data_IF_307881642054
#
_entry.id   IF_307881642054
#
_cell.length_a   1.000
_cell.length_b   1.000
_cell.length_c   1.000
_cell.angle_alpha   90.00
_cell.angle_beta   90.00
_cell.angle_gamma   90.00
#
_symmetry.space_group_name_H-M   'P 1'
#
loop_
_entity.id
_entity.type
_entity.pdbx_description
1 polymer ?
#
# COMPACT_ATOMS: atom_id res chain seq x y z
N UNK A 1 10.78 -4.33 -2.11
CA UNK A 1 11.02 -4.57 -0.60
C UNK A 1 9.93 -5.44 -0.54
N UNK A 2 10.42 -6.66 -0.37
CA UNK A 2 9.86 -8.07 0.09
C UNK A 2 9.64 -7.88 1.48
N UNK A 3 8.27 -7.96 1.72
CA UNK A 3 7.40 -8.15 3.13
C UNK A 3 6.41 -9.44 3.13
N UNK A 4 5.86 -9.62 4.64
CA UNK A 4 5.42 -10.59 4.61
C UNK A 4 4.38 -10.48 5.13
N UNK A 5 3.12 -11.05 4.68
CA UNK A 5 1.66 -10.37 5.42
C UNK A 5 1.20 -11.68 5.57
N UNK A 6 0.05 -11.32 6.92
CA UNK A 6 -0.66 -12.50 7.51
C UNK A 6 -2.01 -12.20 6.75
N UNK A 7 -2.30 -13.40 6.01
CA UNK A 7 -3.26 -13.46 5.40
C UNK A 7 -4.38 -14.12 6.64
N UNK A 8 -4.17 -14.05 7.86
CA UNK A 8 -5.72 -14.76 8.86
C UNK A 8 -6.25 -13.12 9.36
N UNK A 9 -6.26 -12.39 8.32
CA UNK A 9 -6.82 -11.46 9.10
C UNK A 9 -6.18 -10.56 10.11
N UNK A 10 -5.27 -10.90 10.68
CA UNK A 10 -4.79 -9.68 11.88
C UNK A 10 -4.09 -8.54 11.10
N UNK A 11 -3.79 -8.57 10.16
CA UNK A 11 -3.37 -7.06 9.94
C UNK A 11 -1.76 -7.44 9.66
N UNK A 12 -0.80 -8.69 10.58
CA UNK A 12 0.89 -8.55 10.49
C UNK A 12 1.44 -8.27 9.35
N UNK A 13 2.70 -7.64 9.20
CA UNK A 13 3.24 -7.66 8.23
C UNK A 13 4.84 -7.64 9.04
N UNK A 14 5.59 -8.46 8.45
CA UNK A 14 6.86 -8.22 8.84
C UNK A 14 7.79 -8.52 7.53
N UNK A 15 9.31 -7.44 7.76
CA UNK A 15 10.30 -7.36 6.90
C UNK A 15 11.11 -8.58 6.11
N UNK A 16 10.67 -9.47 7.32
CA UNK A 16 11.71 -10.78 7.57
C UNK A 16 10.48 -12.33 7.29
N UNK A 17 11.00 -13.72 6.49
CA UNK A 17 10.23 -14.57 6.71
C UNK A 17 10.14 -14.87 8.19
N UNK A 18 9.03 -15.61 8.17
CA UNK A 18 8.67 -15.69 9.76
C UNK A 18 7.12 -16.44 9.76
N UNK A 19 6.70 -16.78 11.22
CA UNK A 19 5.63 -16.75 11.34
C UNK A 19 4.83 -15.71 12.01
N UNK A 20 3.22 -15.67 12.13
CA UNK A 20 2.52 -14.73 12.53
C UNK A 20 2.50 -15.17 14.04
N UNK A 21 2.62 -13.93 14.82
CA UNK A 21 3.27 -13.99 16.40
C UNK A 21 1.52 -13.23 16.76
N UNK A 22 0.42 -12.89 16.36
CA UNK A 22 -0.47 -12.03 17.07
C UNK A 22 -1.26 -13.30 17.40
N UNK A 23 -0.92 -13.15 18.52
CA UNK A 23 -2.25 -14.36 20.13
C UNK A 23 -3.65 -15.00 19.77
N UNK A 24 -4.11 -13.33 18.99
CA UNK A 24 -5.72 -13.93 18.74
C UNK A 24 -5.74 -14.12 17.33
N UNK A 25 -4.15 -14.20 16.39
CA UNK A 25 -4.88 -14.77 14.81
C UNK A 25 -5.51 -16.21 14.64
N UNK A 26 -6.53 -16.36 13.67
CA UNK A 26 -6.98 -17.90 13.60
C UNK A 26 -5.40 -18.60 12.91
N UNK A 27 -4.43 -17.67 12.45
CA UNK A 27 -3.30 -18.44 11.81
C UNK A 27 -2.19 -17.69 12.83
N UNK A 28 -1.71 -17.89 13.88
CA UNK A 28 -1.28 -17.90 14.99
C UNK A 28 -0.20 -19.17 14.92
N UNK A 29 1.31 -18.37 14.60
CA UNK A 29 2.08 -19.86 14.26
C UNK A 29 2.30 -20.21 13.05
N UNK A 30 1.14 -19.81 11.93
CA UNK A 30 1.55 -19.79 10.49
C UNK A 30 2.52 -19.06 9.95
N UNK A 31 3.28 -19.62 8.72
CA UNK A 31 3.89 -19.10 7.97
C UNK A 31 3.06 -18.34 7.29
N UNK A 32 3.75 -16.47 7.27
CA UNK A 32 3.72 -15.34 6.56
C UNK A 32 3.83 -15.21 5.08
N UNK A 33 3.02 -14.81 4.58
CA UNK A 33 2.73 -14.77 3.00
C UNK A 33 3.61 -13.38 1.90
N UNK A 34 4.42 -13.93 1.86
CA UNK A 34 4.87 -13.06 0.86
C UNK A 34 4.35 -12.03 0.10
N UNK A 35 4.01 -10.72 0.21
CA UNK A 35 3.66 -9.41 -0.50
C UNK A 35 4.96 -8.64 -1.65
N UNK A 36 4.07 -8.33 -2.97
CA UNK A 36 4.86 -7.90 -3.35
C UNK A 36 4.94 -6.45 -3.80
N UNK A 37 3.92 -5.71 -2.80
CA UNK A 37 3.59 -4.66 -2.85
C UNK A 37 4.41 -3.45 -2.60
N UNK A 38 4.42 -2.19 -3.70
CA UNK A 38 5.63 -2.00 -3.99
C UNK A 38 5.21 -0.05 -2.64
N UNK A 39 4.18 -0.09 -2.23
CA UNK A 39 3.53 1.08 -1.40
C UNK A 39 3.51 0.63 -0.06
N UNK A 40 4.11 -0.48 0.47
CA UNK A 40 3.88 -0.93 2.06
C UNK A 40 3.09 -0.01 2.50
N UNK A 41 1.92 0.17 2.15
CA UNK A 41 0.52 0.25 3.13
C UNK A 41 -0.10 -0.74 3.78
N UNK A 42 0.40 -2.12 4.27
CA UNK A 42 -0.49 -3.07 4.97
C UNK A 42 -0.18 -2.16 6.56
N UNK A 43 0.88 -1.34 6.73
CA UNK A 43 0.61 -0.83 8.25
C UNK A 43 -0.65 -0.22 9.07
N UNK A 44 -0.73 -0.97 10.01
CA UNK A 44 -2.01 -0.45 10.61
C UNK A 44 -1.70 0.28 11.58
N UNK A 45 -1.32 2.18 10.95
CA UNK A 45 -1.49 2.80 11.76
C UNK A 45 -1.93 3.98 10.70
N UNK A 46 -3.15 4.40 10.69
CA UNK A 46 -3.53 5.51 9.83
C UNK A 46 -2.49 7.14 9.97
N UNK A 47 -1.57 6.87 10.05
CA UNK A 47 -1.18 8.35 10.16
C UNK A 47 -0.59 9.05 8.69
N UNK A 48 -2.30 9.42 8.86
CA UNK A 48 -2.17 10.74 7.76
C UNK A 48 -2.27 10.15 5.86
N UNK A 49 -3.43 11.01 4.82
CA UNK A 49 -3.43 10.24 3.87
C UNK A 49 -2.14 10.48 3.14
N UNK A 50 -1.35 9.67 3.11
CA UNK A 50 -0.34 9.24 1.84
C UNK A 50 -0.99 8.78 0.92
N UNK A 51 -1.52 9.63 0.39
CA UNK A 51 -1.96 9.35 -1.19
C UNK A 51 -0.76 8.88 -2.31
N UNK A 52 -0.04 7.79 -1.73
CA UNK A 52 0.31 6.80 -3.53
C UNK A 52 -0.99 6.58 -3.88
N UNK A 53 -1.70 6.96 -4.57
CA UNK A 53 -2.10 7.09 -6.13
C UNK A 53 -1.13 8.05 -6.62
N UNK A 54 -0.49 6.88 -7.72
CA UNK A 54 0.04 8.08 -8.58
C UNK A 54 -0.76 7.93 -9.91
N UNK A 55 -1.74 9.23 -9.97
CA UNK A 55 -2.35 9.37 -11.19
C UNK A 55 -1.20 9.91 -12.30
N UNK A 56 -0.64 8.90 -13.05
CA UNK A 56 0.28 8.98 -13.93
C UNK A 56 -0.39 10.32 -14.74
N UNK A 57 0.47 11.44 -15.03
CA UNK A 57 1.04 12.22 -16.66
C UNK A 57 -0.78 12.85 -17.11
N UNK A 58 0.11 14.49 -16.62
CA UNK A 58 -0.36 15.09 -17.99
C UNK A 58 -1.54 15.96 -18.11
N UNK A 59 -1.93 16.66 -17.39
CA UNK A 59 -3.34 17.43 -17.57
C UNK A 59 -2.03 19.03 -17.96
N UNK A 60 -2.14 18.88 -19.23
CA UNK A 60 -2.22 19.75 -20.46
C UNK A 60 -3.26 20.35 -20.33
N UNK A 61 -2.82 21.86 -19.33
CA UNK A 61 -4.02 22.93 -19.76
C UNK A 61 -3.40 24.29 -19.38
N UNK A 62 -2.05 24.29 -19.68
CA UNK A 62 -1.70 25.67 -20.34
C UNK A 62 -1.67 26.01 -21.73
N UNK A 63 -2.74 26.33 -22.09
CA UNK A 63 -2.40 26.83 -23.90
C UNK A 63 -4.50 26.60 -24.60
N UNK A 64 -5.07 27.69 -23.92
CA UNK A 64 -6.00 27.74 -25.04
C UNK A 64 -6.82 29.29 -24.72
N UNK A 65 -6.09 30.07 -23.87
CA UNK A 65 -6.98 32.20 -23.89
C UNK A 65 -6.61 32.79 -25.23
N UNK A 66 -6.01 31.77 -25.82
CA UNK A 66 -5.89 33.07 -27.36
C UNK A 66 -6.92 32.62 -28.61
N UNK A 67 -7.71 32.01 -28.55
CA UNK A 67 -8.27 31.31 -29.66
C UNK A 67 -10.38 32.17 -29.61
N UNK A 68 -10.19 33.32 -29.03
CA UNK A 68 -11.84 33.46 -28.34
C UNK A 68 -11.47 34.81 -29.01
N UNK A 69 -11.03 35.54 -29.36
CA UNK A 69 -10.90 36.77 -30.04
C UNK A 69 -10.54 37.09 -31.41
N UNK A 70 -12.06 36.52 -32.40
CA UNK A 70 -12.38 36.71 -33.50
C UNK A 70 -13.67 37.01 -33.47
#
# INVERSE_FOLDING_TARGET
>A
MEHYICTGGCGAVVERPGVCQAINCPKHGQPLNPCNCTDNKHYGKVSVPSGSGTTPEETVKEKKWWQFWK
#
